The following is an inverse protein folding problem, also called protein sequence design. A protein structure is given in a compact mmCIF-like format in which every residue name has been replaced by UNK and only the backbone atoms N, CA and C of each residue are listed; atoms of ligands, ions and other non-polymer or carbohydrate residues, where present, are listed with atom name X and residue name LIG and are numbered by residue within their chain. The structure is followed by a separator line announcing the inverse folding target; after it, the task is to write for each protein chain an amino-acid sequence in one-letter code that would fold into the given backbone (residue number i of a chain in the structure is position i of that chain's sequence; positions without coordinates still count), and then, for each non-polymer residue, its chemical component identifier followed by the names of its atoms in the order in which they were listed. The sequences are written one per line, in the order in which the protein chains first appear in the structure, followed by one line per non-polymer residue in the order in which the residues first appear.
data_IF_658892314029
#
_entry.id   IF_658892314029
#
_cell.length_a   1.000
_cell.length_b   1.000
_cell.length_c   1.000
_cell.angle_alpha   90.00
_cell.angle_beta   90.00
_cell.angle_gamma   90.00
#
_symmetry.space_group_name_H-M   'P 1'
#
loop_
_entity.id
_entity.type
_entity.pdbx_description
1 polymer ?
#
# COMPACT_ATOMS: atom_id res chain seq x y z
N UNK A 1 -13.70 3.84 -0.49
CA UNK A 1 -13.37 5.10 -0.98
C UNK A 1 -14.19 6.50 -1.16
N UNK A 2 -14.99 6.52 -2.22
CA UNK A 2 -15.90 7.49 -1.84
C UNK A 2 -16.35 7.65 -0.65
N UNK A 3 -17.27 7.01 0.36
CA UNK A 3 -17.92 7.70 1.35
C UNK A 3 -16.27 8.08 2.49
N UNK A 4 -15.65 7.46 2.55
CA UNK A 4 -14.52 8.08 3.27
C UNK A 4 -14.13 9.61 3.54
N UNK A 5 -13.89 9.82 1.63
CA UNK A 5 -13.66 10.66 0.84
C UNK A 5 -14.88 12.45 1.40
N UNK A 6 -16.23 11.53 1.35
CA UNK A 6 -17.33 12.56 1.69
C UNK A 6 -17.19 12.94 2.94
N UNK A 7 -17.17 12.06 4.15
CA UNK A 7 -17.13 12.18 5.14
C UNK A 7 -15.70 13.43 5.54
N UNK A 8 -14.92 12.88 4.85
CA UNK A 8 -13.70 13.69 5.74
C UNK A 8 -14.07 15.43 4.89
N UNK A 9 -14.54 15.65 4.00
CA UNK A 9 -15.02 16.86 3.40
C UNK A 9 -15.85 17.15 4.67
N UNK A 10 -16.98 16.82 4.67
CA UNK A 10 -18.04 17.36 5.61
C UNK A 10 -17.42 17.17 7.01
N UNK A 11 -16.05 17.13 7.56
CA UNK A 11 -15.33 17.34 8.84
C UNK A 11 -14.46 18.47 8.30
N UNK A 12 -13.80 18.35 7.27
CA UNK A 12 -12.98 19.92 7.16
C UNK A 12 -13.90 20.81 6.86
N UNK A 13 -15.14 21.02 6.62
CA UNK A 13 -16.25 21.89 6.27
C UNK A 13 -16.55 22.47 8.01
N UNK A 14 -17.06 21.13 8.72
CA UNK A 14 -17.35 21.21 9.95
C UNK A 14 -16.43 22.17 11.21
N UNK A 15 -15.16 21.36 10.50
CA UNK A 15 -13.89 22.04 11.66
C UNK A 15 -13.29 23.33 11.03
N UNK A 16 -13.93 23.67 10.04
CA UNK A 16 -13.07 24.94 9.40
C UNK A 16 -13.36 26.40 10.47
N UNK A 17 -15.05 26.39 10.61
CA UNK A 17 -15.32 27.52 10.84
C UNK A 17 -14.53 27.62 12.72
N UNK A 18 -15.02 26.88 13.51
CA UNK A 18 -14.93 26.64 14.78
C UNK A 18 -13.15 27.15 14.55
N UNK A 19 -12.25 26.49 14.18
CA UNK A 19 -11.01 26.82 14.07
C UNK A 19 -10.42 28.52 13.59
N UNK A 20 -11.06 28.82 12.49
CA UNK A 20 -11.50 30.21 12.31
C UNK A 20 -11.63 31.47 13.06
N UNK A 21 -12.80 31.19 13.63
CA UNK A 21 -13.27 31.92 15.08
C UNK A 21 -11.95 31.76 15.89
N UNK A 22 -11.80 30.77 16.46
CA UNK A 22 -10.37 30.14 17.22
C UNK A 22 -9.25 31.21 17.09
N UNK A 23 -8.92 31.12 16.09
CA UNK A 23 -7.47 31.87 15.16
C UNK A 23 -7.63 33.52 15.06
N UNK A 24 -9.11 33.46 15.07
CA UNK A 24 -9.39 34.99 14.60
C UNK A 24 -9.39 36.08 16.57
N UNK A 25 -10.11 35.56 17.19
CA UNK A 25 -9.88 35.67 18.53
C UNK A 25 -8.19 36.01 19.28
N UNK A 26 -7.77 34.20 18.58
CA UNK A 26 -6.09 35.16 18.98
C UNK A 26 -5.36 36.37 18.37
N UNK A 27 -6.14 36.25 17.05
CA UNK A 27 -5.29 37.51 15.79
C UNK A 27 -5.73 38.54 16.31
N UNK A 28 -6.62 38.81 17.40
CA UNK A 28 -6.89 40.00 18.08
C UNK A 28 -6.19 40.31 19.26
N UNK A 29 -5.74 38.85 19.85
CA UNK A 29 -4.90 39.66 21.07
C UNK A 29 -3.62 39.86 20.67
N UNK A 30 -2.85 39.25 19.83
CA UNK A 30 -1.64 39.41 19.02
C UNK A 30 -1.64 40.11 18.17
N UNK A 31 -0.76 41.55 18.32
CA UNK A 31 -1.11 42.36 17.23
C UNK A 31 0.55 42.03 15.76
N UNK A 32 1.60 41.52 16.31
CA UNK A 32 1.91 40.57 15.47
C UNK A 32 1.75 39.71 14.52
N UNK A 33 0.99 38.48 15.30
CA UNK A 33 0.20 38.00 14.06
C UNK A 33 -1.23 38.00 13.82
N UNK A 34 -1.32 39.74 14.21
CA UNK A 34 -2.62 39.51 12.77
C UNK A 34 -1.42 40.68 11.53
N UNK A 35 -0.77 41.08 11.88
CA UNK A 35 -0.16 41.62 10.61
C UNK A 35 0.76 40.38 10.03
N UNK A 36 1.14 39.08 10.23
CA UNK A 36 1.47 38.04 9.67
C UNK A 36 0.41 37.16 8.70
N UNK A 37 -0.97 37.47 9.37
CA UNK A 37 -2.06 37.15 8.90
C UNK A 37 -2.55 37.83 7.60
N UNK A 38 -2.63 39.09 7.78
CA UNK A 38 -2.90 40.10 6.63
C UNK A 38 -1.79 40.11 6.19
N UNK A 39 -0.53 40.23 6.01
CA UNK A 39 0.14 39.66 4.95
C UNK A 39 0.35 38.67 3.74
N UNK A 40 0.15 37.61 4.65
CA UNK A 40 -0.37 36.15 4.16
C UNK A 40 -1.55 36.31 3.03
N UNK A 41 -2.46 36.83 3.93
CA UNK A 41 -4.04 37.20 2.87
C UNK A 41 -3.59 38.58 1.66
N UNK A 42 -3.13 39.44 1.67
CA UNK A 42 -2.29 40.13 0.84
C UNK A 42 -1.53 39.44 -0.40
N UNK A 43 -0.99 38.42 -0.15
CA UNK A 43 -0.36 37.73 -0.76
C UNK A 43 -0.67 36.63 -1.96
N UNK A 44 -1.35 35.94 -0.80
CA UNK A 44 -2.86 34.69 -1.33
C UNK A 44 -3.52 35.49 -2.32
N UNK A 45 -4.23 37.04 -1.56
CA UNK A 45 -4.80 37.81 -3.11
C UNK A 45 -4.10 38.08 -4.29
N UNK A 46 -2.85 38.49 -4.27
CA UNK A 46 -1.98 38.88 -5.26
C UNK A 46 -1.81 37.67 -5.98
N UNK A 47 -1.33 36.26 -5.16
CA UNK A 47 -1.39 35.04 -6.77
C UNK A 47 -2.02 34.94 -6.88
N UNK A 48 -3.27 35.03 -6.69
CA UNK A 48 -4.58 34.86 -7.08
C UNK A 48 -5.08 35.57 -8.59
N UNK A 49 -5.19 37.04 -8.19
CA UNK A 49 -4.71 37.74 -9.69
C UNK A 49 -3.51 37.35 -10.60
N UNK A 50 -2.52 37.16 -10.18
CA UNK A 50 -1.52 37.27 -10.73
C UNK A 50 -1.78 35.41 -11.87
N UNK A 51 -2.06 34.34 -10.85
CA UNK A 51 -2.57 33.19 -11.89
C UNK A 51 -3.75 33.90 -12.72
N UNK A 52 -4.98 34.08 -12.16
CA UNK A 52 -6.20 34.27 -12.99
C UNK A 52 -5.31 35.05 -14.13
N UNK A 53 -4.66 36.34 -13.86
CA UNK A 53 -4.33 37.44 -15.11
C UNK A 53 -3.48 35.99 -16.31
N UNK A 54 -2.81 35.32 -15.78
CA UNK A 54 -1.32 34.41 -16.76
C UNK A 54 -2.46 33.31 -17.12
N UNK A 55 -3.81 33.00 -16.47
CA UNK A 55 -4.40 31.81 -17.77
C UNK A 55 -5.88 32.60 -18.63
N UNK A 56 -5.78 33.63 -18.52
CA UNK A 56 -6.92 34.22 -19.57
C UNK A 56 -5.77 34.46 -20.82
N UNK A 57 -6.67 34.64 -21.81
CA UNK A 57 -6.04 35.08 -23.10
C UNK A 57 -5.21 36.61 -23.14
N UNK A 58 -4.70 36.04 -24.54
CA UNK A 58 -4.09 37.55 -24.76
C UNK A 58 -4.84 38.76 -25.03
N UNK A 59 -4.70 39.91 -24.62
CA UNK A 59 -5.72 41.45 -24.48
C UNK A 59 -6.52 41.38 -23.77
N UNK A 60 -7.00 40.50 -23.10
CA UNK A 60 -7.49 40.66 -21.40
C UNK A 60 -7.10 41.44 -20.37
N UNK A 61 -8.07 42.50 -19.85
CA UNK A 61 -7.42 43.63 -19.08
C UNK A 61 -6.75 42.42 -17.35
N UNK A 62 -5.85 43.27 -17.22
CA UNK A 62 -5.20 42.75 -16.12
C UNK A 62 -5.66 42.81 -15.06
N UNK A 63 -6.06 41.75 -14.11
CA UNK A 63 -6.97 41.57 -12.78
C UNK A 63 -6.02 42.74 -12.00
N UNK A 64 -6.34 43.84 -11.24
CA UNK A 64 -6.01 44.67 -10.68
C UNK A 64 -6.30 44.15 -8.88
N UNK A 65 -5.26 43.60 -8.08
CA UNK A 65 -5.25 43.55 -7.09
C UNK A 65 -4.94 44.57 -6.22
N UNK A 66 -5.92 45.61 -5.80
CA UNK A 66 -6.09 46.27 -4.58
C UNK A 66 -5.61 46.27 -4.06
N UNK A 67 -5.14 46.50 -2.74
CA UNK A 67 -4.76 46.13 -0.97
C UNK A 67 -6.37 46.08 -0.72
N UNK A 68 -6.09 44.95 0.28
CA UNK A 68 -7.71 44.11 0.78
C UNK A 68 -7.90 45.26 2.05
N UNK A 69 -9.03 45.65 2.37
CA UNK A 69 -9.14 46.38 3.78
C UNK A 69 -8.90 45.17 4.86
N UNK A 70 -8.29 45.95 5.90
CA UNK A 70 -7.29 44.99 7.35
C UNK A 70 -8.59 43.68 7.54
N UNK A 71 -9.57 44.11 7.84
CA UNK A 71 -10.34 43.51 8.22
C UNK A 71 -10.86 42.76 7.47
N UNK A 72 -10.79 42.77 6.18
CA UNK A 72 -11.00 41.25 5.42
C UNK A 72 -9.99 40.49 5.12
N UNK A 73 -8.77 41.02 4.60
CA UNK A 73 -7.53 40.36 5.12
C UNK A 73 -7.05 39.67 5.97
N UNK A 74 -7.37 40.38 7.53
CA UNK A 74 -7.54 39.29 8.98
C UNK A 74 -8.40 38.21 8.58
N UNK A 75 -9.81 38.36 7.85
CA UNK A 75 -10.50 36.89 7.75
C UNK A 75 -10.29 35.60 7.17
N UNK A 76 -9.71 36.69 5.76
CA UNK A 76 -9.37 35.58 5.00
C UNK A 76 -8.08 34.69 5.47
N UNK A 77 -7.19 35.75 5.64
CA UNK A 77 -5.57 35.24 6.49
C UNK A 77 -5.76 34.01 7.58
N UNK A 78 -7.16 34.31 8.42
CA UNK A 78 -7.82 33.06 9.62
C UNK A 78 -8.19 32.54 8.96
N UNK A 79 -9.25 32.32 7.98
CA UNK A 79 -9.55 30.97 7.36
C UNK A 79 -8.33 30.26 6.34
N UNK A 80 -7.71 30.98 5.82
CA UNK A 80 -6.37 30.08 5.07
C UNK A 80 -5.65 29.35 6.30
N UNK A 81 -5.26 29.87 7.28
CA UNK A 81 -4.52 29.03 8.42
C UNK A 81 -5.03 28.17 8.69
N UNK A 82 -6.70 28.14 8.99
CA UNK A 82 -7.33 27.06 9.57
C UNK A 82 -7.45 25.78 8.84
N UNK A 83 -7.75 26.58 7.77
CA UNK A 83 -7.43 25.31 6.23
C UNK A 83 -6.60 24.69 5.99
N UNK A 84 -4.94 25.02 6.12
CA UNK A 84 -3.77 24.99 6.13
C UNK A 84 -3.63 23.77 7.28
N UNK A 85 -4.10 23.97 8.42
CA UNK A 85 -4.01 23.15 9.70
C UNK A 85 -4.54 21.80 9.33
N UNK A 86 -6.31 21.73 9.10
CA UNK A 86 -6.61 20.85 8.59
C UNK A 86 -6.37 19.68 7.86
N UNK A 87 -5.80 20.59 6.38
CA UNK A 87 -4.89 19.89 5.64
C UNK A 87 -3.84 19.01 5.74
N UNK A 88 -2.93 19.47 6.19
CA UNK A 88 -1.62 19.29 7.09
C UNK A 88 -2.01 18.21 8.16
N UNK A 89 -2.69 18.10 9.05
CA UNK A 89 -3.33 16.77 9.95
C UNK A 89 -3.77 15.61 8.61
N UNK A 90 -4.92 16.05 7.88
CA UNK A 90 -5.33 15.17 6.70
C UNK A 90 -3.88 14.33 6.23
N UNK A 91 -3.45 15.45 5.79
CA UNK A 91 -2.22 15.00 4.55
C UNK A 91 -0.97 13.93 5.20
N UNK A 92 -0.87 14.14 6.61
CA UNK A 92 0.62 13.45 7.40
C UNK A 92 -0.86 11.80 8.11
N UNK A 93 -1.90 12.20 7.80
CA UNK A 93 -2.75 10.57 8.31
C UNK A 93 -2.43 9.88 6.96
N UNK A 94 -3.19 10.31 5.79
CA UNK A 94 -2.57 9.47 4.45
C UNK A 94 -1.25 9.58 4.18
N UNK A 95 -0.42 9.90 4.42
CA UNK A 95 1.16 9.73 4.03
C UNK A 95 1.54 7.96 4.85
N UNK A 96 0.75 8.59 6.78
CA UNK A 96 1.30 7.05 7.66
C UNK A 96 0.65 6.18 7.31
N UNK A 97 -0.87 6.37 6.51
CA UNK A 97 -1.24 5.20 6.24
C UNK A 97 -0.70 4.36 5.05
N UNK A 98 -0.57 5.33 3.73
CA UNK A 98 -0.05 4.76 2.90
C UNK A 98 1.13 3.91 3.05
N UNK A 99 2.25 4.93 4.08
CA UNK A 99 3.43 4.06 4.21
C UNK A 99 3.27 2.23 4.72
N UNK A 100 2.29 2.56 6.03
CA UNK A 100 1.59 1.36 7.02
C UNK A 100 1.16 0.47 6.14
N UNK A 101 0.51 0.86 4.89
CA UNK A 101 -0.04 -0.09 3.83
C UNK A 101 1.14 -0.71 2.99
N UNK A 102 2.31 0.08 2.56
CA UNK A 102 3.14 -0.32 1.63
C UNK A 102 4.04 -1.74 2.50
N UNK A 103 4.18 -1.99 3.84
CA UNK A 103 4.42 -2.49 4.57
C UNK A 103 4.02 -3.70 4.67
N UNK A 104 2.51 -3.50 4.82
CA UNK A 104 1.60 -5.05 4.84
C UNK A 104 1.78 -5.80 3.35
N UNK A 105 1.65 -4.82 2.90
CA UNK A 105 1.81 -5.58 1.05
C UNK A 105 3.23 -6.52 0.72
N UNK A 106 3.97 -5.64 1.28
CA UNK A 106 5.57 -6.49 1.37
C UNK A 106 5.30 -8.07 2.19
N UNK A 107 4.98 -7.41 3.72
CA UNK A 107 5.18 -8.90 4.10
C UNK A 107 3.52 -9.87 3.73
N UNK A 108 2.69 -8.68 3.41
CA UNK A 108 1.96 -9.88 2.41
C UNK A 108 2.39 -10.72 1.21
N UNK A 109 3.47 -10.19 0.43
CA UNK A 109 4.16 -10.85 -0.65
C UNK A 109 5.12 -11.78 -0.46
N UNK A 110 5.40 -11.48 0.84
CA UNK A 110 6.77 -12.68 1.35
C UNK A 110 5.85 -14.09 1.73
N UNK A 111 5.18 -13.38 2.88
CA UNK A 111 4.36 -14.74 3.07
C UNK A 111 3.94 -15.82 2.16
N UNK A 112 3.07 -15.03 0.79
CA UNK A 112 2.35 -15.75 -0.48
C UNK A 112 4.15 -16.54 -0.72
N UNK A 113 4.97 -15.99 -1.06
CA UNK A 113 6.04 -16.85 -1.52
C UNK A 113 6.71 -17.61 -0.74
N UNK A 114 6.63 -17.65 0.51
CA UNK A 114 7.44 -18.57 1.45
C UNK A 114 5.99 -19.97 0.82
N UNK A 115 4.97 -19.54 0.94
CA UNK A 115 4.02 -20.47 1.06
C UNK A 115 3.59 -21.21 -0.14
N UNK A 116 4.28 -20.68 -1.20
CA UNK A 116 4.14 -21.20 -2.70
C UNK A 116 5.83 -22.20 -2.44
N UNK A 117 6.90 -21.51 -2.24
CA UNK A 117 8.17 -22.38 -1.98
C UNK A 117 7.54 -23.09 -0.38
N UNK A 118 6.83 -23.66 0.29
CA UNK A 118 6.57 -24.61 1.10
C UNK A 118 5.75 -25.87 -0.19
N UNK A 119 5.09 -24.68 -0.33
CA UNK A 119 3.95 -25.87 -1.52
C UNK A 119 5.19 -26.79 -2.40
N UNK A 120 6.18 -26.08 -2.91
CA UNK A 120 7.30 -26.80 -3.77
C UNK A 120 7.99 -27.87 -3.29
N UNK A 121 8.50 -27.59 -2.41
CA UNK A 121 9.24 -28.81 -1.54
C UNK A 121 8.72 -29.30 -1.45
N UNK A 122 7.50 -29.46 -0.86
CA UNK A 122 6.67 -30.63 -0.52
C UNK A 122 6.03 -31.54 -1.68
N UNK A 123 5.98 -31.07 -3.17
CA UNK A 123 5.73 -31.74 -3.91
C UNK A 123 6.70 -32.30 -4.50
N UNK A 124 8.24 -31.33 -4.32
CA UNK A 124 9.72 -32.60 -4.67
C UNK A 124 10.29 -33.37 -3.79
N UNK A 125 9.74 -33.25 -2.53
CA UNK A 125 9.94 -34.23 -1.56
C UNK A 125 8.82 -35.52 -1.86
N UNK A 126 7.69 -35.26 -2.19
CA UNK A 126 6.88 -36.35 -3.33
C UNK A 126 7.17 -37.16 -3.94
N UNK A 127 7.99 -36.18 -5.16
CA UNK A 127 8.64 -36.99 -6.50
C UNK A 127 9.88 -37.73 -5.69
N UNK A 128 10.61 -37.48 -5.10
CA UNK A 128 11.71 -38.04 -4.65
C UNK A 128 11.12 -39.58 -4.09
N UNK A 129 10.24 -39.08 -3.28
CA UNK A 129 9.95 -40.24 -2.28
C UNK A 129 9.14 -41.44 -3.72
N UNK A 130 8.44 -41.05 -4.85
CA UNK A 130 8.19 -41.69 -5.73
C UNK A 130 9.60 -42.55 -6.32
N UNK A 131 10.38 -41.78 -6.54
CA UNK A 131 11.30 -41.79 -7.58
C UNK A 131 12.27 -43.01 -6.72
N UNK A 132 12.38 -43.33 -5.45
CA UNK A 132 12.79 -44.19 -4.68
C UNK A 132 12.29 -45.62 -4.78
N UNK A 133 10.75 -45.33 -4.32
CA UNK A 133 9.78 -46.17 -4.48
C UNK A 133 10.00 -47.17 -5.80
N UNK A 134 10.33 -46.81 -6.73
CA UNK A 134 10.25 -46.88 -8.30
C UNK A 134 11.47 -47.49 -8.50
N UNK A 135 12.51 -47.40 -7.81
CA UNK A 135 14.04 -47.96 -7.75
C UNK A 135 13.70 -49.34 -6.89
N UNK A 136 13.35 -48.79 -5.90
CA UNK A 136 13.06 -50.46 -5.47
C UNK A 136 12.26 -51.70 -5.58
N UNK A 137 11.25 -50.32 -6.69
CA UNK A 137 10.14 -51.47 -7.45
C UNK A 137 11.56 -52.78 -8.92
N UNK A 138 12.24 -51.96 -8.89
CA UNK A 138 12.95 -52.29 -10.18
C UNK A 138 14.19 -53.37 -9.79
N UNK A 139 14.34 -52.95 -8.47
CA UNK A 139 15.29 -54.01 -7.88
C UNK A 139 14.88 -55.48 -7.77
N UNK A 140 13.56 -55.07 -7.01
CA UNK A 140 12.78 -56.46 -7.09
C UNK A 140 12.62 -57.21 -8.34
N UNK A 141 12.47 -56.65 -9.09
CA UNK A 141 12.06 -57.32 -10.31
C UNK A 141 12.86 -57.69 -10.65
N UNK A 142 14.46 -57.56 -11.06
CA UNK A 142 15.62 -57.54 -11.49
C UNK A 142 15.85 -59.01 -10.50
N UNK A 143 15.62 -59.27 -9.33
CA UNK A 143 15.73 -60.45 -8.49
C UNK A 143 15.32 -61.07 -8.36
N UNK A 144 13.77 -60.94 -8.91
CA UNK A 144 12.74 -62.07 -9.06
C UNK A 144 13.22 -62.24 -10.47
N UNK A 145 13.30 -61.92 -11.48
CA UNK A 145 14.29 -62.25 -12.78
C UNK A 145 15.21 -62.97 -13.10
N UNK A 146 16.43 -63.10 -11.83
CA UNK A 146 17.48 -64.02 -11.75
C UNK A 146 16.78 -64.98 -11.19
N UNK A 147 15.87 -65.01 -10.13
CA UNK A 147 15.48 -66.08 -9.64
C UNK A 147 14.68 -67.13 -10.46
N UNK A 148 13.79 -66.77 -11.24
CA UNK A 148 13.09 -67.47 -12.14
C UNK A 148 14.42 -67.94 -13.26
N UNK A 149 15.33 -67.52 -13.77
CA UNK A 149 15.96 -68.12 -14.38
C UNK A 149 17.27 -69.31 -13.96
N UNK A 150 17.22 -69.06 -12.73
CA UNK A 150 18.02 -70.01 -11.94
C UNK A 150 16.87 -71.38 -11.53
N UNK A 151 15.77 -70.95 -11.73
CA UNK A 151 15.19 -72.36 -11.14
C UNK A 151 14.66 -73.06 -12.85
N UNK A 152 14.90 -72.00 -13.77
CA UNK A 152 14.24 -72.62 -15.05
C UNK A 152 15.80 -73.82 -15.79
N UNK A 153 16.77 -73.12 -14.51
CA UNK A 153 18.31 -74.17 -15.04
C UNK A 153 18.27 -74.89 -14.31
N UNK A 154 17.30 -75.39 -12.97
CA UNK A 154 17.84 -76.68 -12.69
C UNK A 154 17.22 -77.83 -13.06
N UNK A 155 17.95 -78.81 -13.24
CA UNK A 155 17.61 -80.05 -13.84
C UNK A 155 16.62 -80.94 -13.38
N UNK A 156 15.36 -81.32 -13.64
CA UNK A 156 14.45 -81.84 -12.96
C UNK A 156 14.79 -83.22 -12.10
N UNK A 157 14.09 -82.62 -10.87
CA UNK A 157 14.40 -84.19 -9.56
C UNK A 157 14.68 -84.86 -10.35
N UNK A 158 15.87 -85.95 -10.02
CA UNK A 158 16.37 -87.39 -10.19
C UNK A 158 15.43 -87.88 -9.15
N UNK A 159 14.14 -88.58 -9.60
CA UNK A 159 13.44 -89.72 -9.16
C UNK A 159 14.21 -90.35 -8.41
N UNK A 160 14.31 -90.16 -7.19
CA UNK A 160 15.12 -91.91 -6.20
C UNK A 160 14.10 -92.25 -5.49
N UNK A 161 13.29 -93.18 -6.54
CA UNK A 161 12.35 -94.50 -5.68
C UNK A 161 13.38 -94.88 -5.08
N UNK A 162 13.62 -94.75 -3.69
CA UNK A 162 13.96 -95.48 -3.15
C UNK A 162 12.70 -96.32 -2.44
N UNK A 163 12.47 -97.30 -3.12
CA UNK A 163 11.67 -98.79 -2.13
C UNK A 163 12.63 -99.66 -1.28
N UNK A 164 11.50 -99.33 -0.06
CA UNK A 164 11.76 -100.33 0.84
C UNK A 164 10.27 -99.74 2.05
#
# INVERSE_FOLDING_TARGET
MALSFKIGMLAVKTLAKPFANSIKSQAKSHPLFNEQLIAVAQKKHRATAWVTSALKPEGSPKVFAGKLSDDKALSQGTDLLGEFIIFSVAGVIVVYEYRRQQVKEAAGKRAKAEARARKENARDAHRAALETKLTALDLSLQELMLRVHTLEQRPPPRRSWSIF
#
